data_IF_005502966395
#
_entry.id   IF_005502966395
#
_cell.length_a   1.000
_cell.length_b   1.000
_cell.length_c   1.000
_cell.angle_alpha   90.00
_cell.angle_beta   90.00
_cell.angle_gamma   90.00
#
_symmetry.space_group_name_H-M   'P 1'
#
loop_
_entity.id
_entity.type
_entity.pdbx_description
1 polymer ?
#
# COMPACT_ATOMS: atom_id res chain seq x y z
N UNK A 1 2.49 -8.22 25.94
CA UNK A 1 3.30 -8.18 24.33
C UNK A 1 2.55 -7.91 23.65
N UNK A 2 1.66 -8.36 22.77
CA UNK A 2 0.25 -8.85 21.73
C UNK A 2 0.06 -7.18 21.51
N UNK A 3 -0.50 -6.32 22.55
CA UNK A 3 -0.97 -4.68 21.95
C UNK A 3 0.06 -3.77 22.14
N UNK A 4 1.35 -3.88 22.18
CA UNK A 4 2.62 -3.12 22.00
C UNK A 4 2.24 -2.94 20.76
N UNK A 5 2.45 -4.25 19.79
CA UNK A 5 2.89 -4.75 18.44
C UNK A 5 1.57 -4.19 17.38
N UNK A 6 0.34 -4.14 17.91
CA UNK A 6 -0.52 -3.97 16.85
C UNK A 6 -0.45 -2.75 15.90
N UNK A 7 -0.25 -1.63 16.20
CA UNK A 7 -0.20 -0.71 15.54
C UNK A 7 1.31 -1.26 14.25
N UNK A 8 2.24 -1.77 14.41
CA UNK A 8 3.38 -1.89 13.52
C UNK A 8 3.18 -3.38 12.28
N UNK A 9 1.80 -3.57 12.91
CA UNK A 9 1.32 -4.78 11.96
C UNK A 9 0.14 -4.33 11.53
N UNK A 10 -0.11 -3.37 11.30
CA UNK A 10 -1.24 -2.25 10.31
C UNK A 10 -0.17 -1.76 9.73
N UNK A 11 0.91 -1.13 9.81
CA UNK A 11 1.96 -0.54 9.60
C UNK A 11 2.34 -1.65 8.44
N UNK A 12 2.76 -2.90 8.85
CA UNK A 12 3.19 -3.65 7.53
C UNK A 12 2.13 -4.25 6.87
N UNK A 13 0.82 -3.72 6.96
CA UNK A 13 -0.13 -4.21 6.34
C UNK A 13 -0.56 -3.58 5.48
N UNK A 14 -0.56 -1.74 5.36
CA UNK A 14 -0.01 -0.65 4.54
C UNK A 14 1.06 -1.04 3.74
N UNK A 15 2.38 -1.85 3.97
CA UNK A 15 3.29 -1.98 3.49
C UNK A 15 2.80 -3.09 2.42
N UNK A 16 2.67 -3.70 2.99
CA UNK A 16 1.91 -4.96 2.15
C UNK A 16 1.24 -4.96 0.52
N UNK A 17 0.19 -3.62 1.27
CA UNK A 17 -0.94 -3.18 0.22
C UNK A 17 0.17 -2.49 -1.16
N UNK A 18 0.99 -1.73 -0.31
CA UNK A 18 1.60 -0.57 -1.24
C UNK A 18 3.12 -1.26 -2.27
N UNK A 19 3.33 -2.41 -1.85
CA UNK A 19 4.11 -3.31 -2.62
C UNK A 19 3.34 -4.07 -3.50
N UNK A 20 2.23 -4.81 -3.27
CA UNK A 20 1.16 -5.08 -4.50
C UNK A 20 0.70 -4.76 -5.07
N UNK A 21 0.66 -3.42 -4.76
CA UNK A 21 0.35 -2.53 -6.32
C UNK A 21 1.62 -2.13 -6.99
N UNK A 22 2.69 -2.26 -6.33
CA UNK A 22 3.97 -1.89 -7.59
C UNK A 22 3.70 -3.59 -7.87
N UNK A 23 3.21 -4.25 -7.66
CA UNK A 23 3.51 -5.37 -8.34
C UNK A 23 2.62 -5.73 -9.52
N UNK A 24 1.81 -5.80 -9.36
CA UNK A 24 0.06 -5.75 -10.44
C UNK A 24 0.65 -4.66 -10.92
N UNK A 25 1.19 -3.39 -10.83
CA UNK A 25 1.37 -2.26 -11.86
C UNK A 25 2.65 -2.84 -12.38
N UNK A 26 3.48 -3.53 -12.34
CA UNK A 26 4.79 -3.66 -12.81
C UNK A 26 4.58 -5.13 -13.39
N UNK A 27 3.46 -5.97 -13.52
CA UNK A 27 3.20 -6.83 -14.30
C UNK A 27 2.55 -6.81 -15.28
N UNK A 28 2.92 -7.30 -16.33
CA UNK A 28 2.84 -7.13 -18.08
C UNK A 28 2.09 -8.97 -18.43
N UNK A 29 1.67 -9.47 -17.45
CA UNK A 29 0.46 -10.94 -17.73
C UNK A 29 -1.11 -9.75 -17.43
N UNK A 30 -1.80 -10.38 -18.34
CA UNK A 30 -3.28 -9.53 -18.66
C UNK A 30 -4.15 -10.77 -17.39
N UNK A 31 -4.02 -9.68 -16.43
CA UNK A 31 -4.93 -10.34 -14.44
C UNK A 31 -6.17 -9.69 -15.30
N UNK A 32 -6.79 -11.15 -16.21
CA UNK A 32 -8.44 -10.29 -16.32
C UNK A 32 -9.26 -11.50 -15.78
N UNK A 33 -9.73 -10.85 -14.73
CA UNK A 33 -11.05 -11.29 -14.30
C UNK A 33 -12.23 -9.95 -14.74
N UNK A 34 -12.25 -10.85 -16.09
CA UNK A 34 -13.86 -10.37 -16.88
C UNK A 34 -13.30 -9.49 -17.96
N UNK A 35 -13.46 -9.56 -19.08
CA UNK A 35 -13.53 -8.82 -20.40
C UNK A 35 -12.85 -8.76 -21.58
N UNK A 36 -12.50 -8.74 -22.73
CA UNK A 36 -11.58 -8.42 -23.21
C UNK A 36 -11.58 -6.99 -24.20
N UNK A 37 -10.38 -6.24 -23.70
CA UNK A 37 -10.90 -4.89 -24.56
C UNK A 37 -10.19 -3.92 -23.96
N UNK A 38 -9.33 -3.89 -22.44
CA UNK A 38 -9.45 -3.11 -21.65
C UNK A 38 -7.55 -2.84 -20.97
N UNK A 39 -6.74 -2.35 -21.40
CA UNK A 39 -5.36 -2.23 -20.54
C UNK A 39 -5.02 -1.31 -19.18
N UNK A 40 -6.89 -1.44 -18.79
CA UNK A 40 -7.09 -0.19 -17.57
C UNK A 40 -6.84 -1.21 -16.39
N UNK A 41 -7.58 -2.55 -16.56
CA UNK A 41 -7.62 -3.36 -15.59
C UNK A 41 -6.38 -3.56 -14.14
N UNK A 42 -5.04 -3.75 -14.93
CA UNK A 42 -4.09 -3.80 -14.12
C UNK A 42 -3.95 -2.68 -12.97
N UNK A 43 -3.75 -1.68 -13.51
CA UNK A 43 -3.86 0.23 -13.00
C UNK A 43 -5.17 -0.25 -12.47
N UNK A 44 -5.85 -0.18 -12.50
CA UNK A 44 -7.54 0.12 -11.35
C UNK A 44 -7.06 -1.00 -10.04
N UNK A 45 -6.64 -2.05 -10.13
CA UNK A 45 -6.31 -2.91 -9.02
C UNK A 45 -5.00 -2.21 -7.92
N UNK A 46 -4.80 -1.59 -8.94
CA UNK A 46 -3.00 -0.98 -8.51
C UNK A 46 -3.64 -0.08 -7.52
N UNK A 47 -4.14 1.30 -8.29
CA UNK A 47 -5.19 2.00 -7.53
C UNK A 47 -5.72 1.74 -6.52
N UNK A 48 -6.81 0.40 -6.70
CA UNK A 48 -6.89 0.12 -5.37
C UNK A 48 -6.66 0.04 -3.94
N UNK A 49 -5.38 -0.83 -4.66
CA UNK A 49 -4.34 -1.34 -3.13
C UNK A 49 -3.62 -0.16 -2.76
N UNK A 50 -3.21 1.07 -3.48
CA UNK A 50 -3.01 1.85 -2.44
C UNK A 50 -3.86 2.66 -1.47
N UNK A 51 -5.45 2.99 -2.20
CA UNK A 51 -6.49 3.33 -1.68
C UNK A 51 -6.63 2.49 -0.07
N UNK A 52 -6.38 0.85 -0.23
CA UNK A 52 -6.14 0.12 0.70
C UNK A 52 -5.07 0.38 1.81
N UNK A 53 -3.98 0.64 1.44
CA UNK A 53 -2.41 1.07 1.88
C UNK A 53 -3.11 1.88 3.07
N UNK A 54 -3.55 3.27 2.41
CA UNK A 54 -4.03 4.50 2.90
C UNK A 54 -5.36 4.39 4.19
N UNK A 55 -5.83 3.24 3.77
CA UNK A 55 -7.22 3.17 4.92
C UNK A 55 -5.97 2.50 6.00
N UNK A 56 -5.31 1.25 6.24
CA UNK A 56 -4.29 0.64 7.09
C UNK A 56 -3.74 1.72 7.56
N UNK A 57 -2.74 2.75 7.18
CA UNK A 57 -2.00 3.83 7.69
C UNK A 57 -2.94 4.89 8.24
N UNK A 58 -3.88 4.67 8.11
CA UNK A 58 -5.04 5.88 8.87
C UNK A 58 -5.34 5.28 9.92
N UNK A 59 -5.65 3.73 10.20
CA UNK A 59 -6.18 2.78 11.46
C UNK A 59 -4.50 2.69 12.19
N UNK A 60 -3.57 2.47 11.49
CA UNK A 60 -2.22 2.43 12.41
C UNK A 60 -2.04 3.66 13.67
N UNK A 61 -2.03 4.51 12.87
CA UNK A 61 -1.91 5.91 13.70
C UNK A 61 -3.03 6.32 14.53
N UNK A 62 -4.19 5.77 14.41
CA UNK A 62 -5.20 6.00 15.47
C UNK A 62 -5.15 5.01 16.40
N UNK A 63 -4.23 3.68 15.92
CA UNK A 63 -4.39 2.55 16.92
C UNK A 63 -3.16 2.77 17.84
N UNK A 64 -1.75 3.62 17.59
CA UNK A 64 -0.89 3.79 18.13
C UNK A 64 -0.89 4.81 19.19
N UNK A 65 -1.91 6.10 18.53
CA UNK A 65 -2.42 7.04 19.59
C UNK A 65 -3.15 6.89 20.61
N UNK A 66 -4.54 6.01 20.10
CA UNK A 66 -5.27 5.24 21.56
C UNK A 66 -4.76 4.56 22.52
N UNK A 67 -3.43 3.47 21.61
CA UNK A 67 -2.72 2.57 22.73
C UNK A 67 -1.78 3.00 23.76
N UNK A 68 -1.44 4.59 23.62
CA UNK A 68 -0.01 5.04 24.13
C UNK A 68 1.11 4.10 23.81
N UNK A 69 1.09 3.42 22.61
CA UNK A 69 2.10 3.01 22.26
C UNK A 69 2.83 3.34 20.98
N UNK A 70 2.95 4.65 20.76
CA UNK A 70 4.43 5.12 19.82
C UNK A 70 5.80 4.62 20.66
N UNK A 71 6.31 4.25 19.26
CA UNK A 71 7.70 3.30 19.49
C UNK A 71 8.48 4.28 18.27
N UNK A 72 10.07 5.01 18.54
CA UNK A 72 10.77 5.36 18.17
C UNK A 72 10.83 4.97 16.55
N UNK A 73 11.27 3.29 16.44
CA UNK A 73 11.32 2.54 15.59
C UNK A 73 10.23 2.26 14.97
N UNK A 74 9.23 1.95 15.48
CA UNK A 74 7.53 2.46 14.94
C UNK A 74 7.36 3.49 13.91
N UNK A 75 7.64 4.51 14.32
CA UNK A 75 7.50 6.05 13.41
C UNK A 75 8.51 5.68 12.47
N UNK A 76 9.49 5.43 12.49
CA UNK A 76 10.55 5.30 11.23
C UNK A 76 9.94 4.11 10.58
N UNK A 77 9.52 3.21 10.76
CA UNK A 77 8.77 2.04 10.06
C UNK A 77 7.60 2.96 9.22
N UNK A 78 6.48 3.54 9.95
CA UNK A 78 5.62 4.15 9.22
C UNK A 78 6.02 5.05 8.21
N UNK A 79 6.97 5.96 8.37
CA UNK A 79 7.32 6.75 7.20
C UNK A 79 8.04 5.98 6.22
N UNK A 80 8.92 4.79 6.43
CA UNK A 80 9.49 4.34 5.14
C UNK A 80 7.78 3.46 4.35
N UNK A 81 7.26 2.51 5.02
CA UNK A 81 5.68 2.23 4.55
C UNK A 81 5.28 3.28 3.85
N UNK A 82 4.96 4.49 4.27
CA UNK A 82 4.00 5.61 3.64
C UNK A 82 4.71 6.21 2.11
N UNK A 83 6.62 6.09 2.02
CA UNK A 83 6.95 6.48 1.21
C UNK A 83 6.58 5.20 0.27
N UNK A 84 7.00 4.14 0.40
CA UNK A 84 6.42 2.81 -0.19
C UNK A 84 5.11 2.98 -1.39
N UNK A 85 4.23 3.10 -0.33
CA UNK A 85 2.39 3.11 -0.66
C UNK A 85 2.06 4.24 -1.48
N UNK A 86 2.64 5.34 -0.81
CA UNK A 86 2.51 7.08 -1.59
C UNK A 86 3.30 7.68 -2.11
N UNK A 87 4.67 7.28 -2.17
CA UNK A 87 5.97 7.72 -3.05
C UNK A 87 6.02 6.77 -4.73
N UNK A 88 6.16 5.54 -3.90
CA UNK A 88 7.12 4.15 -4.69
C UNK A 88 5.82 4.25 -5.72
N UNK A 89 4.99 3.94 -5.32
CA UNK A 89 3.53 2.89 -5.71
C UNK A 89 3.05 3.64 -6.96
N UNK A 90 1.91 4.78 -6.36
CA UNK A 90 1.96 5.90 -7.34
C UNK A 90 2.60 6.23 -8.95
N UNK A 91 4.16 6.55 -8.57
CA UNK A 91 4.66 7.20 -9.45
C UNK A 91 5.08 5.69 -10.56
N UNK A 92 5.33 4.48 -9.80
CA UNK A 92 5.33 2.87 -10.79
C UNK A 92 4.07 3.30 -11.75
N UNK A 93 2.78 3.62 -11.40
CA UNK A 93 1.58 3.24 -11.44
C UNK A 93 1.59 4.34 -12.67
N UNK A 94 2.02 5.52 -12.89
CA UNK A 94 2.06 6.66 -13.50
C UNK A 94 2.98 6.25 -14.41
N UNK A 95 4.09 5.85 -14.14
CA UNK A 95 5.31 5.61 -15.21
C UNK A 95 4.62 3.83 -16.18
N UNK A 96 3.58 2.97 -15.72
CA UNK A 96 2.96 2.36 -16.64
C UNK A 96 2.15 3.09 -17.42
N UNK A 97 1.51 3.95 -16.93
CA UNK A 97 0.49 4.78 -17.69
C UNK A 97 1.03 5.26 -18.99
N UNK A 98 1.95 5.88 -18.62
CA UNK A 98 3.30 6.77 -19.78
C UNK A 98 3.39 5.86 -20.75
N UNK A 99 3.84 4.46 -20.19
CA UNK A 99 4.44 3.58 -21.49
C UNK A 99 3.49 2.37 -21.44
N UNK A 100 2.51 2.27 -21.13
CA UNK A 100 1.48 1.03 -22.04
C UNK A 100 0.74 1.48 -22.84
#
# INVERSE_FOLDING_TARGET
MIRKNLPNMLTLANLAMGVLAILVASSTGKFSISQPGEDINLVYYSCLCVMAAAMFDRFDGKLARKLNVASELGKQLDSLCDLISFGVAPAVIAWKLHFA
#
